data_IF_526757875628
#
_entry.id   IF_526757875628
#
_cell.length_a   1.000
_cell.length_b   1.000
_cell.length_c   1.000
_cell.angle_alpha   90.00
_cell.angle_beta   90.00
_cell.angle_gamma   90.00
#
_symmetry.space_group_name_H-M   'P 1'
#
loop_
_entity.id
_entity.type
_entity.pdbx_description
1 polymer ?
#
# COMPACT_ATOMS: atom_id res chain seq x y z
N UNK A 1 38.22 45.12 12.11
CA UNK A 1 38.02 44.73 11.30
C UNK A 1 36.57 45.09 10.70
N UNK A 2 36.29 45.19 9.42
CA UNK A 2 34.44 46.11 9.29
C UNK A 2 33.49 45.67 9.04
N UNK A 3 32.26 45.96 10.10
CA UNK A 3 31.07 46.22 9.93
C UNK A 3 30.76 46.36 8.21
N UNK A 4 29.60 45.66 7.79
CA UNK A 4 28.38 46.94 7.53
C UNK A 4 27.06 46.41 7.62
N UNK A 5 26.05 47.42 8.02
CA UNK A 5 24.72 47.29 8.22
C UNK A 5 24.45 46.82 6.78
N UNK A 6 23.12 46.58 6.33
CA UNK A 6 22.07 47.66 5.94
C UNK A 6 20.64 46.66 5.58
N UNK A 7 19.66 46.99 6.78
CA UNK A 7 17.87 46.92 6.49
C UNK A 7 17.67 47.98 5.16
N UNK A 8 17.10 47.80 4.41
CA UNK A 8 16.07 48.75 3.72
C UNK A 8 14.87 47.75 2.81
N UNK A 9 13.52 48.40 3.15
CA UNK A 9 12.30 47.38 2.51
C UNK A 9 12.26 48.30 1.25
N UNK A 10 11.55 47.30 0.16
CA UNK A 10 10.57 48.25 -1.13
C UNK A 10 9.11 47.73 -0.96
N UNK A 11 8.41 48.47 -0.97
CA UNK A 11 6.61 47.98 -1.17
C UNK A 11 6.63 48.10 -2.96
N UNK A 12 5.84 47.38 -3.63
CA UNK A 12 4.91 47.81 -4.69
C UNK A 12 4.20 46.85 -5.07
N UNK A 13 2.69 47.48 -4.47
CA UNK A 13 1.74 47.89 -5.67
C UNK A 13 0.80 46.75 -6.78
N UNK A 14 -0.11 46.84 -6.84
CA UNK A 14 -1.46 46.12 -7.21
C UNK A 14 -1.38 46.61 -8.91
N UNK A 15 -1.99 44.81 -9.68
CA UNK A 15 -2.83 45.63 -10.80
C UNK A 15 -3.59 43.92 -10.70
N UNK A 16 -4.92 44.21 -10.42
CA UNK A 16 -5.94 43.59 -10.83
C UNK A 16 -6.07 43.67 -12.34
N UNK A 17 -6.37 42.74 -12.99
CA UNK A 17 -6.77 42.18 -14.45
C UNK A 17 -7.75 41.41 -14.46
N UNK A 18 -8.79 41.83 -15.01
CA UNK A 18 -10.36 40.81 -15.16
C UNK A 18 -10.20 41.07 -16.91
N UNK A 19 -10.59 40.18 -16.98
CA UNK A 19 -10.80 39.52 -18.69
C UNK A 19 -10.96 38.59 -18.75
N UNK A 20 -11.25 37.18 -19.64
CA UNK A 20 -12.71 37.61 -19.87
C UNK A 20 -13.37 35.86 -20.27
N UNK A 21 -14.79 35.85 -20.72
CA UNK A 21 -15.85 34.78 -20.96
C UNK A 21 -14.98 34.00 -22.03
N UNK A 22 -14.83 33.16 -21.91
CA UNK A 22 -14.61 32.03 -23.63
C UNK A 22 -15.41 30.75 -23.27
N UNK A 23 -16.65 30.00 -23.42
CA UNK A 23 -16.79 28.72 -23.61
C UNK A 23 -16.27 28.05 -25.06
N UNK A 24 -16.18 26.75 -24.04
CA UNK A 24 -15.47 25.73 -24.84
C UNK A 24 -15.01 24.65 -24.19
N UNK A 25 -16.00 24.35 -23.56
CA UNK A 25 -15.74 22.80 -22.71
C UNK A 25 -15.54 21.69 -24.42
N UNK A 26 -14.49 21.46 -24.56
CA UNK A 26 -14.23 20.32 -25.27
C UNK A 26 -13.97 18.82 -24.39
N UNK A 27 -14.98 18.47 -24.15
CA UNK A 27 -15.22 17.12 -23.16
C UNK A 27 -14.13 16.36 -24.06
N UNK A 28 -12.91 16.38 -23.58
CA UNK A 28 -11.96 15.33 -24.00
C UNK A 28 -12.66 13.97 -22.96
N UNK A 29 -13.34 12.98 -23.99
CA UNK A 29 -12.92 11.39 -23.45
C UNK A 29 -11.87 11.31 -22.90
N UNK A 30 -11.09 11.74 -22.06
CA UNK A 30 -10.76 10.70 -20.96
C UNK A 30 -11.27 9.35 -20.70
N UNK A 31 -11.38 8.69 -21.23
CA UNK A 31 -11.19 7.03 -20.82
C UNK A 31 -10.49 6.95 -19.54
N UNK A 32 -11.00 6.17 -18.86
CA UNK A 32 -10.51 5.94 -17.49
C UNK A 32 -8.87 5.31 -17.95
N UNK A 33 -7.65 6.20 -17.98
CA UNK A 33 -6.23 5.77 -17.91
C UNK A 33 -6.71 4.84 -16.89
N UNK A 34 -6.21 3.37 -17.11
CA UNK A 34 -5.93 2.57 -15.75
C UNK A 34 -5.12 3.36 -14.55
N UNK A 35 -5.91 3.90 -13.84
CA UNK A 35 -5.64 4.00 -12.33
C UNK A 35 -4.77 2.98 -11.72
N UNK A 36 -3.84 2.99 -12.11
CA UNK A 36 -2.57 0.99 -11.57
C UNK A 36 -2.54 2.26 -10.08
N UNK A 37 -4.03 1.89 -9.30
CA UNK A 37 -4.05 1.98 -8.07
C UNK A 37 -2.88 1.21 -7.28
N UNK A 38 -1.95 2.21 -6.98
CA UNK A 38 -1.31 2.18 -5.50
C UNK A 38 -1.83 1.77 -4.10
N UNK A 39 -2.15 0.66 -3.95
CA UNK A 39 -2.85 -0.23 -3.26
C UNK A 39 -2.09 0.40 -1.72
N UNK A 40 -2.24 1.68 -1.34
CA UNK A 40 -1.57 1.92 -0.11
C UNK A 40 -1.96 1.01 0.85
N UNK A 41 -0.97 -0.21 1.20
CA UNK A 41 -0.86 -0.82 2.24
C UNK A 41 -1.06 -0.39 3.84
N UNK A 42 -2.34 -0.43 4.19
CA UNK A 42 -2.51 0.10 5.84
C UNK A 42 -1.56 -0.06 6.85
N UNK A 43 -0.63 -0.10 7.86
CA UNK A 43 -0.12 -0.60 8.72
C UNK A 43 -0.91 -0.82 10.04
N UNK A 44 -0.92 -2.25 10.24
CA UNK A 44 -1.65 -2.20 11.83
C UNK A 44 -1.34 -1.42 13.07
N UNK A 45 -1.81 -0.49 13.40
CA UNK A 45 -1.62 0.40 14.32
C UNK A 45 -2.11 -0.19 15.66
N UNK A 46 -1.21 -0.70 17.27
CA UNK A 46 -1.56 -1.32 18.07
C UNK A 46 -2.21 -0.29 19.80
N UNK A 47 -3.02 -0.04 20.01
CA UNK A 47 -3.46 1.01 20.83
C UNK A 47 -2.64 0.81 22.28
N UNK A 48 -2.11 -0.32 22.17
CA UNK A 48 -0.77 -0.75 23.51
C UNK A 48 0.68 -0.76 23.35
N UNK A 49 1.26 -0.93 24.45
CA UNK A 49 2.70 -1.18 24.61
C UNK A 49 3.00 -3.07 24.04
N UNK A 50 2.04 -3.52 24.50
CA UNK A 50 2.27 -4.91 24.99
C UNK A 50 1.79 -5.72 23.29
N UNK A 51 2.39 -6.81 23.16
CA UNK A 51 2.35 -7.96 22.65
C UNK A 51 0.47 -8.12 21.80
N UNK A 52 0.03 -8.56 20.97
CA UNK A 52 -1.74 -8.80 20.63
C UNK A 52 -1.68 -10.38 19.61
N UNK A 53 -2.97 -10.25 19.45
CA UNK A 53 -3.19 -10.91 18.39
C UNK A 53 -4.26 -10.20 17.58
N UNK A 54 -4.08 -10.51 16.04
CA UNK A 54 -5.32 -9.75 14.97
C UNK A 54 -5.65 -11.19 14.06
N UNK A 55 -6.54 -11.42 13.53
CA UNK A 55 -6.67 -12.50 13.19
C UNK A 55 -6.30 -14.01 13.62
N UNK A 56 -5.88 -13.74 14.74
CA UNK A 56 -5.77 -14.98 14.85
C UNK A 56 -4.40 -15.40 14.81
N UNK A 57 -3.27 -14.28 14.58
CA UNK A 57 -2.09 -14.31 14.75
C UNK A 57 -1.45 -13.27 16.22
N UNK A 58 -0.64 -13.82 16.32
CA UNK A 58 0.12 -12.76 17.34
C UNK A 58 1.46 -12.22 16.81
N UNK A 59 1.06 -10.77 17.36
CA UNK A 59 1.95 -9.44 17.02
C UNK A 59 2.52 -9.10 18.53
N UNK A 60 3.95 -8.88 18.12
CA UNK A 60 4.65 -7.72 19.04
C UNK A 60 4.44 -6.49 18.67
N UNK A 61 5.04 -5.41 19.64
CA UNK A 61 4.40 -4.00 19.21
C UNK A 61 5.87 -3.45 19.06
N UNK A 62 6.40 -2.38 17.61
CA UNK A 62 7.51 -1.77 17.83
C UNK A 62 6.81 -0.45 18.14
N UNK A 63 8.05 0.67 17.94
CA UNK A 63 7.68 2.19 17.57
C UNK A 63 8.20 2.53 16.53
N UNK A 64 8.04 3.47 15.33
CA UNK A 64 9.01 3.88 14.67
C UNK A 64 9.86 4.99 15.33
N UNK A 65 11.24 4.83 15.03
CA UNK A 65 12.16 6.20 15.57
C UNK A 65 12.81 6.63 14.55
N UNK A 66 12.12 6.56 13.13
CA UNK A 66 13.02 7.20 11.98
C UNK A 66 12.82 8.66 11.89
N UNK A 67 14.08 9.54 11.46
CA UNK A 67 14.03 10.97 11.68
C UNK A 67 12.87 11.62 10.46
N UNK A 68 12.63 10.41 9.17
CA UNK A 68 11.23 10.34 8.82
C UNK A 68 10.34 9.67 8.01
N UNK A 69 9.55 9.69 7.51
CA UNK A 69 8.55 8.82 7.04
C UNK A 69 9.22 6.82 6.69
N UNK A 70 9.54 6.18 7.50
CA UNK A 70 10.04 4.90 7.02
C UNK A 70 9.59 4.09 5.98
N UNK A 71 10.09 3.84 4.67
CA UNK A 71 9.18 2.93 4.00
C UNK A 71 8.80 1.26 4.26
N UNK A 72 8.04 1.30 3.85
CA UNK A 72 7.36 -0.31 3.82
C UNK A 72 8.00 -0.94 2.48
N UNK A 73 8.69 -2.21 2.38
CA UNK A 73 8.92 -3.11 1.51
C UNK A 73 8.35 -4.27 0.96
N UNK A 74 8.04 -4.72 0.02
CA UNK A 74 7.59 -5.94 -0.34
C UNK A 74 8.78 -7.10 -0.12
N UNK A 75 9.62 -6.79 0.45
CA UNK A 75 10.97 -7.65 0.54
C UNK A 75 11.85 -7.29 1.47
N UNK A 76 12.71 -8.05 2.02
CA UNK A 76 13.55 -7.77 3.14
C UNK A 76 14.94 -7.21 2.33
N UNK A 77 14.49 -6.15 2.00
CA UNK A 77 16.05 -5.55 0.99
C UNK A 77 15.72 -4.34 0.79
N UNK A 78 16.37 -3.21 0.42
CA UNK A 78 16.21 -1.68 0.12
C UNK A 78 15.86 -1.24 -1.21
N UNK A 79 16.20 -2.47 -1.92
CA UNK A 79 16.03 -2.29 -3.37
C UNK A 79 14.96 -3.15 -4.16
N UNK A 80 13.69 -3.97 -3.04
CA UNK A 80 12.25 -3.98 -3.36
C UNK A 80 11.82 -2.75 -3.36
N UNK A 81 10.62 -2.98 -4.04
CA UNK A 81 9.47 -2.13 -4.30
C UNK A 81 9.13 -1.40 -2.56
N UNK A 82 7.91 -0.26 -3.25
CA UNK A 82 7.56 0.12 -1.73
C UNK A 82 6.46 0.70 -1.88
N UNK A 83 5.99 -0.51 -1.07
CA UNK A 83 4.18 -0.87 -0.75
C UNK A 83 3.43 0.30 0.10
N UNK A 84 4.18 1.03 0.79
CA UNK A 84 4.05 2.51 1.81
C UNK A 84 4.93 2.94 2.95
N UNK A 85 4.46 3.70 3.34
CA UNK A 85 5.43 4.17 4.25
C UNK A 85 4.88 4.31 5.98
N UNK A 86 5.17 4.52 6.99
CA UNK A 86 4.84 4.48 8.51
C UNK A 86 5.87 6.08 8.80
N UNK A 87 5.21 6.75 9.76
CA UNK A 87 4.98 8.24 9.84
C UNK A 87 6.17 7.72 10.97
N UNK A 88 6.97 8.71 11.48
CA UNK A 88 7.72 8.65 13.04
C UNK A 88 7.01 8.91 14.07
N UNK A 89 7.11 8.14 15.26
CA UNK A 89 6.50 8.09 16.56
C UNK A 89 5.28 6.74 16.21
N UNK A 90 4.92 6.23 15.45
CA UNK A 90 3.71 5.46 15.10
C UNK A 90 4.05 3.92 15.60
N UNK A 91 2.93 3.33 15.96
CA UNK A 91 3.24 1.99 16.62
C UNK A 91 2.80 1.05 15.63
N UNK A 92 3.63 -0.06 15.20
CA UNK A 92 3.39 -1.09 14.14
C UNK A 92 3.27 -2.24 14.71
N UNK A 93 2.62 -2.76 14.53
CA UNK A 93 2.08 -4.62 15.02
C UNK A 93 3.29 -5.20 13.76
N UNK A 94 4.23 -5.88 14.66
CA UNK A 94 5.39 -6.82 14.24
C UNK A 94 4.84 -8.54 14.03
N UNK A 95 4.84 -8.85 13.04
CA UNK A 95 4.11 -10.22 13.08
C UNK A 95 5.35 -11.65 13.37
N UNK A 96 6.78 -10.89 12.80
CA UNK A 96 8.08 -11.41 12.82
C UNK A 96 9.23 -11.09 12.26
N UNK A 97 10.29 -11.38 12.70
CA UNK A 97 11.38 -10.87 12.24
C UNK A 97 12.44 -11.67 11.56
N UNK A 98 13.15 -11.39 10.30
CA UNK A 98 14.44 -12.23 9.25
C UNK A 98 15.73 -11.78 9.50
N UNK A 99 16.74 -12.06 8.97
CA UNK A 99 17.74 -11.53 8.69
C UNK A 99 17.47 -11.48 6.90
N UNK A 100 18.00 -10.28 6.88
CA UNK A 100 18.16 -9.39 5.17
C UNK A 100 19.07 -8.66 4.50
N UNK A 101 18.66 -7.67 3.73
CA UNK A 101 19.91 -6.86 3.54
C UNK A 101 20.12 -5.68 4.71
N UNK A 102 21.73 -5.38 4.58
CA UNK A 102 22.12 -4.53 5.76
C UNK A 102 21.87 -3.34 5.31
N UNK A 103 20.98 -2.83 6.43
CA UNK A 103 20.77 -0.95 6.34
C UNK A 103 21.31 -0.80 7.56
N UNK A 104 22.42 0.84 7.06
CA UNK A 104 23.05 1.23 8.36
C UNK A 104 23.68 0.39 9.59
N UNK A 105 24.14 -0.57 9.04
CA UNK A 105 24.90 -1.68 10.13
C UNK A 105 23.79 -2.78 10.34
N UNK A 106 22.58 -2.82 10.04
CA UNK A 106 21.61 -3.82 10.97
C UNK A 106 20.71 -4.39 9.74
N UNK A 107 20.86 -5.86 10.28
CA UNK A 107 20.50 -6.78 8.53
C UNK A 107 18.91 -7.70 9.21
N UNK A 108 18.41 -6.80 10.49
CA UNK A 108 16.90 -7.38 10.72
C UNK A 108 15.84 -6.91 10.20
N UNK A 109 15.08 -7.75 9.62
CA UNK A 109 13.59 -6.86 9.02
C UNK A 109 12.84 -7.38 9.69
N UNK A 110 11.61 -6.68 9.96
CA UNK A 110 10.37 -6.88 10.67
C UNK A 110 9.24 -6.87 9.04
N UNK A 111 8.20 -8.10 9.59
CA UNK A 111 7.53 -8.29 8.76
C UNK A 111 6.01 -7.63 9.43
N UNK A 112 5.38 -6.86 8.83
CA UNK A 112 4.38 -6.05 9.55
C UNK A 112 2.89 -6.79 9.23
N UNK A 113 1.78 -6.84 10.26
CA UNK A 113 0.54 -6.95 9.98
C UNK A 113 0.16 -5.58 9.34
N UNK A 114 -0.60 -6.05 7.94
CA UNK A 114 -1.17 -5.12 7.59
C UNK A 114 -2.84 -5.21 7.10
N UNK A 115 -3.31 -4.58 7.24
CA UNK A 115 -4.63 -4.29 6.63
C UNK A 115 -4.74 -4.04 5.55
N UNK A 116 -5.78 -5.04 4.67
CA UNK A 116 -6.31 -4.70 3.86
C UNK A 116 -7.11 -3.13 4.00
N UNK A 117 -6.94 -2.18 2.66
CA UNK A 117 -7.94 -1.62 2.96
C UNK A 117 -9.28 -2.15 2.85
N UNK A 118 -9.68 -2.15 4.14
CA UNK A 118 -11.56 -2.56 3.95
C UNK A 118 -12.01 -1.96 2.72
N UNK A 119 -12.40 -2.90 1.84
CA UNK A 119 -12.49 -2.42 0.61
C UNK A 119 -13.46 -0.83 0.65
N UNK A 120 -13.09 0.00 -0.23
CA UNK A 120 -14.24 1.06 -0.95
C UNK A 120 -14.35 -0.33 -2.08
N UNK A 121 -15.17 -0.79 -1.92
CA UNK A 121 -16.35 -1.76 -3.19
C UNK A 121 -15.87 -0.53 -3.99
N UNK A 122 -16.04 -1.22 -5.28
CA UNK A 122 -16.51 -0.34 -6.17
C UNK A 122 -17.99 -0.19 -6.18
N UNK A 123 -18.22 1.41 -5.71
CA UNK A 123 -19.80 1.58 -5.67
C UNK A 123 -20.51 0.85 -6.63
N UNK A 124 -21.24 -0.27 -6.81
CA UNK A 124 -21.53 -0.94 -7.33
C UNK A 124 -22.57 -0.20 -8.29
N UNK A 125 -22.36 0.34 -9.78
CA UNK A 125 -22.95 1.25 -10.46
C UNK A 125 -24.53 0.09 -10.52
N UNK A 126 -25.54 1.32 -10.46
CA UNK A 126 -26.89 0.58 -10.08
C UNK A 126 -27.41 0.16 -11.90
N UNK A 127 -27.45 -0.87 -11.91
CA UNK A 127 -28.20 -1.19 -13.15
C UNK A 127 -27.10 -2.56 -13.36
N UNK A 128 -27.48 -3.67 -13.03
CA UNK A 128 -28.42 -4.42 -14.01
C UNK A 128 -29.49 -5.23 -12.82
N UNK A 129 -30.57 -5.28 -12.91
CA UNK A 129 -31.64 -6.30 -12.05
C UNK A 129 -31.98 -7.12 -13.29
N UNK A 130 -31.44 -8.59 -12.81
CA UNK A 130 -31.98 -9.66 -13.62
C UNK A 130 -32.71 -10.40 -12.91
N UNK A 131 -34.20 -10.04 -12.74
CA UNK A 131 -35.21 -11.03 -12.39
C UNK A 131 -35.23 -12.27 -13.86
N UNK A 132 -35.10 -13.45 -13.26
CA UNK A 132 -36.03 -14.40 -13.21
C UNK A 132 -35.50 -14.86 -14.90
N UNK A 133 -35.28 -16.27 -15.27
CA UNK A 133 -36.67 -17.41 -15.05
C UNK A 133 -35.56 -18.65 -15.81
N UNK A 134 -36.06 -20.03 -15.54
CA UNK A 134 -35.51 -21.12 -16.13
C UNK A 134 -35.55 -21.40 -17.67
N UNK A 135 -34.50 -22.30 -18.22
CA UNK A 135 -34.86 -23.36 -18.93
C UNK A 135 -33.71 -24.03 -19.57
N UNK A 136 -33.81 -25.36 -19.49
CA UNK A 136 -33.25 -26.50 -19.64
C UNK A 136 -32.60 -26.78 -21.36
N UNK A 137 -31.82 -26.48 -21.29
CA UNK A 137 -31.01 -27.17 -23.06
C UNK A 137 -30.35 -28.08 -22.87
N UNK A 138 -30.08 -29.45 -22.82
CA UNK A 138 -29.10 -30.28 -23.36
C UNK A 138 -28.22 -30.18 -24.16
N UNK A 139 -27.25 -30.76 -24.46
CA UNK A 139 -26.63 -30.85 -25.86
C UNK A 139 -25.28 -30.21 -26.56
N UNK A 140 -24.35 -30.24 -26.67
CA UNK A 140 -23.46 -29.50 -27.13
C UNK A 140 -21.84 -30.25 -26.42
N UNK A 141 -22.08 -31.47 -26.66
CA UNK A 141 -20.50 -32.15 -26.21
C UNK A 141 -19.52 -31.15 -27.12
N UNK A 142 -18.60 -30.56 -26.75
CA UNK A 142 -17.40 -30.05 -27.49
C UNK A 142 -16.29 -30.66 -26.11
N UNK A 143 -15.47 -31.33 -26.90
CA UNK A 143 -13.84 -31.55 -26.35
C UNK A 143 -13.17 -30.68 -25.71
N UNK A 144 -13.83 -29.77 -24.21
CA UNK A 144 -12.84 -28.62 -24.52
C UNK A 144 -11.08 -29.51 -24.18
N UNK A 145 -10.29 -29.06 -24.93
CA UNK A 145 -8.80 -28.70 -24.54
C UNK A 145 -8.59 -28.72 -23.17
N UNK A 146 -7.67 -29.86 -22.55
CA UNK A 146 -7.35 -29.53 -21.33
C UNK A 146 -6.05 -28.79 -20.81
N UNK A 147 -5.76 -28.30 -22.33
CA UNK A 147 -4.84 -26.64 -22.25
C UNK A 147 -5.24 -25.78 -22.16
N UNK A 148 -6.04 -25.23 -21.77
CA UNK A 148 -6.93 -24.40 -21.14
C UNK A 148 -7.07 -24.46 -19.87
N UNK A 149 -7.81 -25.24 -19.33
CA UNK A 149 -7.96 -26.03 -17.81
C UNK A 149 -6.77 -25.65 -17.20
N UNK A 150 -5.96 -26.15 -17.58
CA UNK A 150 -4.22 -26.26 -16.83
C UNK A 150 -3.92 -24.77 -17.13
N UNK A 151 -3.85 -24.02 -18.12
CA UNK A 151 -3.16 -22.60 -17.91
C UNK A 151 -4.27 -21.86 -17.40
N UNK A 152 -5.54 -21.77 -17.10
CA UNK A 152 -6.49 -21.17 -16.13
C UNK A 152 -5.92 -21.52 -14.35
N UNK A 153 -5.89 -22.84 -13.99
CA UNK A 153 -5.42 -23.06 -12.85
C UNK A 153 -3.53 -22.92 -12.59
N UNK A 154 -3.30 -22.55 -13.41
CA UNK A 154 -1.50 -22.30 -13.27
C UNK A 154 -1.75 -20.34 -13.09
N UNK A 155 -2.74 -19.63 -13.49
CA UNK A 155 -2.69 -18.23 -13.44
C UNK A 155 -3.49 -18.13 -12.13
N UNK A 156 -4.57 -18.52 -11.73
CA UNK A 156 -5.04 -18.81 -10.47
C UNK A 156 -4.20 -19.25 -9.34
N UNK A 157 -2.51 -20.13 -9.72
CA UNK A 157 -1.95 -19.62 -8.63
C UNK A 157 -0.97 -18.98 -8.56
N UNK A 158 -0.48 -18.50 -9.45
CA UNK A 158 0.38 -17.87 -9.75
C UNK A 158 0.09 -16.24 -9.36
N UNK A 159 -1.40 -15.89 -9.30
CA UNK A 159 -2.26 -14.40 -8.70
C UNK A 159 -2.27 -14.76 -7.27
N UNK A 160 -2.84 -15.90 -6.40
CA UNK A 160 -2.23 -16.49 -5.27
C UNK A 160 -1.28 -15.61 -5.18
N UNK A 161 -0.06 -16.54 -5.48
CA UNK A 161 1.66 -15.98 -4.87
C UNK A 161 1.93 -14.41 -5.08
N UNK A 162 1.20 -13.61 -5.89
CA UNK A 162 1.51 -12.34 -6.31
C UNK A 162 0.58 -11.60 -5.40
N UNK A 163 -0.37 -12.16 -4.64
CA UNK A 163 -1.56 -11.15 -3.82
C UNK A 163 -0.50 -11.74 -2.82
N UNK A 164 -0.18 -12.97 -2.19
CA UNK A 164 1.05 -13.04 -1.26
C UNK A 164 2.12 -12.09 -0.97
N UNK A 165 2.89 -11.94 -1.55
CA UNK A 165 3.87 -11.41 -1.86
C UNK A 165 3.19 -9.37 -1.65
N UNK A 166 2.24 -9.32 -2.11
CA UNK A 166 2.02 -8.36 -2.49
C UNK A 166 1.41 -7.50 -0.69
N UNK A 167 1.31 -8.58 -0.16
CA UNK A 167 0.56 -8.66 1.22
C UNK A 167 1.57 -8.48 2.08
N UNK A 168 2.98 -8.85 2.09
CA UNK A 168 3.99 -8.58 2.83
C UNK A 168 4.26 -6.88 3.30
N UNK A 169 4.51 -6.58 3.55
CA UNK A 169 5.01 -5.22 4.81
C UNK A 169 6.25 -5.08 5.47
N UNK A 170 7.95 -5.36 4.88
CA UNK A 170 8.56 -5.26 5.45
C UNK A 170 9.16 -3.99 5.60
N UNK A 171 9.73 -3.85 7.11
CA UNK A 171 10.31 -2.38 7.59
C UNK A 171 11.70 -3.42 8.02
N UNK A 172 12.54 -1.90 8.24
CA UNK A 172 14.05 -2.41 8.54
C UNK A 172 13.97 -2.26 10.55
N UNK A 173 14.62 -2.98 11.02
CA UNK A 173 14.27 -2.79 12.47
C UNK A 173 15.52 -1.66 12.81
N UNK A 174 16.36 -1.24 11.95
CA UNK A 174 17.53 -0.13 12.43
C UNK A 174 16.56 1.51 12.80
N UNK A 175 15.30 1.31 12.18
CA UNK A 175 14.40 2.57 12.92
C UNK A 175 13.04 1.96 13.70
N UNK A 176 13.31 1.04 14.14
CA UNK A 176 12.25 0.45 14.85
C UNK A 176 12.40 -0.06 16.47
N UNK A 177 11.88 0.59 17.62
CA UNK A 177 12.73 0.19 18.76
C UNK A 177 11.03 -0.54 18.92
N UNK A 178 11.70 -1.56 19.40
CA UNK A 178 11.07 -2.70 20.14
C UNK A 178 10.36 -2.60 20.96
N UNK A 179 8.85 -2.35 21.53
CA UNK A 179 8.18 -2.78 22.84
C UNK A 179 8.21 -4.29 23.17
N UNK A 180 8.06 -4.88 22.51
CA UNK A 180 8.07 -6.38 23.00
C UNK A 180 8.96 -6.96 21.95
N UNK A 181 9.04 -8.91 22.96
CA UNK A 181 9.94 -9.59 22.23
C UNK A 181 9.54 -9.96 21.13
N UNK A 182 9.92 -9.35 19.88
CA UNK A 182 9.85 -10.04 18.32
C UNK A 182 10.39 -11.48 17.46
N UNK A 183 9.57 -11.90 17.98
CA UNK A 183 10.21 -13.64 17.14
C UNK A 183 10.70 -14.08 16.06
N UNK A 184 11.26 -14.99 15.91
CA UNK A 184 11.64 -14.88 14.23
C UNK A 184 10.37 -15.50 13.44
N UNK A 185 10.84 -15.28 12.14
CA UNK A 185 9.76 -16.04 11.53
C UNK A 185 10.14 -17.51 11.14
N UNK A 186 9.16 -18.34 11.07
CA UNK A 186 9.36 -19.46 10.99
C UNK A 186 9.43 -20.56 9.55
#
# INVERSE_FOLDING_TARGET
>A
MRKPTRTVLALAAASLVLGGAGAGTAVADDGPTADGRSQQLVVLEPDGNQAGSYRGREYSVGKVVSRGPLKLRSRPTSRSESVGHVKPGHKVAIECKVRGEKVDGNDLWYLLHVKERDGQAPVGRPGDSDTEDGTDAEDGSDAEDGAQAANRMDKGRQDRRDREDRDEAWVTARYVKNLDRVKWCD
#
